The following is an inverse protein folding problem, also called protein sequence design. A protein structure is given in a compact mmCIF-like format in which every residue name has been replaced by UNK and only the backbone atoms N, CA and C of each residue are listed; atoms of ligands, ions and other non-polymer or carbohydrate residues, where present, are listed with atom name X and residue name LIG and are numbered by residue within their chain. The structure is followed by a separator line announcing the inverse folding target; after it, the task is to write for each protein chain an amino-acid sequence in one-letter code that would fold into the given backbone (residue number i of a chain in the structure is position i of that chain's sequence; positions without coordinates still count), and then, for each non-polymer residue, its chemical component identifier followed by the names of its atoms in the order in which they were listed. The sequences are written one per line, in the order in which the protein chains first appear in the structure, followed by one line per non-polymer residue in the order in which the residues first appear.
data_IF_346821801777
#
_entry.id   IF_346821801777
#
_cell.length_a   1.000
_cell.length_b   1.000
_cell.length_c   1.000
_cell.angle_alpha   90.00
_cell.angle_beta   90.00
_cell.angle_gamma   90.00
#
_symmetry.space_group_name_H-M   'P 1'
#
loop_
_entity.id
_entity.type
_entity.pdbx_description
1 polymer ?
#
# COMPACT_ATOMS: atom_id res chain seq x y z
N UNK A 1 6.53 -30.98 11.45
CA UNK A 1 6.31 -32.70 11.15
C UNK A 1 5.41 -32.27 9.97
N UNK A 2 6.47 -32.44 8.66
CA UNK A 2 5.91 -32.80 7.09
C UNK A 2 5.37 -33.57 6.82
N UNK A 3 4.07 -34.06 6.79
CA UNK A 3 2.95 -34.98 6.89
C UNK A 3 3.78 -35.40 4.83
N UNK A 4 4.37 -36.32 4.75
CA UNK A 4 4.32 -36.50 3.47
C UNK A 4 2.79 -37.18 2.93
N UNK A 5 2.41 -36.43 2.02
CA UNK A 5 1.13 -37.33 1.32
C UNK A 5 1.21 -37.84 0.12
N UNK A 6 0.82 -38.54 -0.05
CA UNK A 6 0.30 -39.76 -0.68
C UNK A 6 -0.03 -39.17 -2.21
N UNK A 7 0.72 -39.22 -3.16
CA UNK A 7 0.37 -39.41 -4.92
C UNK A 7 -1.41 -39.29 -4.67
N UNK A 8 -2.18 -40.23 -4.38
CA UNK A 8 -3.17 -39.61 -4.15
C UNK A 8 -4.21 -39.24 -3.36
N UNK A 9 -3.91 -38.82 -2.16
CA UNK A 9 -4.09 -37.94 -1.75
C UNK A 9 -3.88 -36.49 -2.13
N UNK A 10 -2.99 -36.10 -3.29
CA UNK A 10 -2.55 -34.79 -4.11
C UNK A 10 -3.62 -35.16 -4.94
N UNK A 11 -3.79 -36.26 -5.59
CA UNK A 11 -5.20 -36.12 -6.55
C UNK A 11 -6.20 -35.93 -5.89
N UNK A 12 -6.77 -36.36 -4.81
CA UNK A 12 -8.03 -35.73 -4.23
C UNK A 12 -8.54 -34.50 -4.01
N UNK A 13 -7.19 -33.75 -3.33
CA UNK A 13 -6.90 -32.56 -3.46
C UNK A 13 -7.38 -31.73 -4.55
N UNK A 14 -6.65 -32.35 -5.85
CA UNK A 14 -6.70 -31.62 -7.11
C UNK A 14 -8.24 -31.51 -7.42
N UNK A 15 -8.78 -32.97 -6.87
CA UNK A 15 -10.31 -33.18 -7.61
C UNK A 15 -11.40 -31.80 -6.63
N UNK A 16 -11.04 -32.10 -5.56
CA UNK A 16 -11.66 -31.22 -4.32
C UNK A 16 -11.64 -29.79 -4.83
N UNK A 17 -10.72 -29.37 -5.14
CA UNK A 17 -10.04 -27.76 -5.92
C UNK A 17 -10.64 -27.85 -7.34
N UNK A 18 -10.90 -28.18 -8.35
CA UNK A 18 -11.63 -28.25 -9.31
C UNK A 18 -13.10 -28.51 -9.18
N UNK A 19 -14.00 -29.26 -8.64
CA UNK A 19 -14.99 -29.17 -8.13
C UNK A 19 -15.60 -28.00 -7.33
N UNK A 20 -14.72 -27.10 -6.88
CA UNK A 20 -14.84 -26.08 -5.59
C UNK A 20 -15.83 -24.91 -6.45
N UNK A 21 -17.23 -24.77 -5.95
CA UNK A 21 -18.06 -23.79 -6.65
C UNK A 21 -17.15 -22.41 -6.32
N UNK A 22 -16.73 -22.39 -5.66
CA UNK A 22 -15.99 -20.71 -5.46
C UNK A 22 -14.76 -20.57 -6.69
N UNK A 23 -13.76 -21.66 -6.66
CA UNK A 23 -12.80 -21.64 -7.79
C UNK A 23 -13.42 -21.87 -9.14
N UNK A 24 -14.31 -22.53 -9.20
CA UNK A 24 -14.78 -22.07 -10.91
C UNK A 24 -15.67 -20.77 -10.92
N UNK A 25 -16.16 -20.17 -10.16
CA UNK A 25 -16.39 -18.77 -10.13
C UNK A 25 -15.39 -17.72 -10.51
N UNK A 26 -14.23 -17.89 -9.80
CA UNK A 26 -13.00 -16.93 -10.00
C UNK A 26 -12.10 -17.20 -11.19
N UNK A 27 -12.14 -18.87 -11.20
CA UNK A 27 -11.52 -19.54 -12.48
C UNK A 27 -12.49 -18.80 -13.47
N UNK A 28 -13.40 -18.72 -13.93
CA UNK A 28 -14.28 -17.92 -15.05
C UNK A 28 -14.10 -16.72 -15.10
N UNK A 29 -14.01 -15.34 -13.56
CA UNK A 29 -13.85 -14.28 -13.41
C UNK A 29 -12.16 -13.86 -13.93
N UNK A 30 -11.16 -14.79 -13.78
CA UNK A 30 -9.97 -14.73 -13.87
C UNK A 30 -9.22 -15.03 -15.71
N UNK A 31 -9.95 -15.80 -16.00
CA UNK A 31 -9.77 -16.29 -17.42
C UNK A 31 -10.18 -15.68 -18.65
N UNK A 32 -11.32 -14.97 -18.14
CA UNK A 32 -12.48 -13.91 -19.01
C UNK A 32 -11.70 -12.48 -18.96
N UNK A 33 -11.12 -12.23 -19.90
CA UNK A 33 -10.72 -10.69 -20.47
C UNK A 33 -11.53 -9.56 -19.99
N UNK A 34 -11.10 -9.18 -19.42
CA UNK A 34 -11.81 -7.36 -19.28
C UNK A 34 -11.97 -6.29 -20.94
N UNK A 35 -12.74 -6.08 -21.11
CA UNK A 35 -13.14 -5.24 -22.55
C UNK A 35 -11.78 -4.17 -22.39
N UNK A 36 -10.95 -3.66 -21.51
CA UNK A 36 -9.94 -3.15 -21.46
C UNK A 36 -8.88 -3.28 -21.72
N UNK A 37 -8.51 -4.91 -21.07
CA UNK A 37 -7.89 -5.76 -21.72
C UNK A 37 -7.44 -6.59 -22.92
N UNK A 38 -8.89 -6.36 -23.38
CA UNK A 38 -9.17 -6.64 -25.23
C UNK A 38 -8.29 -5.65 -25.69
N UNK A 39 -8.54 -3.75 -25.18
CA UNK A 39 -8.53 -3.29 -26.23
C UNK A 39 -6.93 -2.92 -26.13
N UNK A 40 -6.25 -3.35 -25.27
CA UNK A 40 -4.87 -3.49 -24.54
C UNK A 40 -4.44 -1.90 -23.31
N UNK A 41 -5.82 -1.04 -23.49
CA UNK A 41 -5.18 -0.29 -22.38
C UNK A 41 -5.86 -0.30 -20.72
N UNK A 42 -5.76 -1.72 -20.32
CA UNK A 42 -6.34 -1.84 -18.72
C UNK A 42 -5.35 -1.68 -17.61
N UNK A 43 -4.12 -0.82 -17.83
CA UNK A 43 -3.01 -0.34 -17.32
C UNK A 43 -2.59 1.25 -17.80
N UNK A 44 -3.48 2.09 -18.71
CA UNK A 44 -3.12 3.10 -19.10
C UNK A 44 -3.71 4.21 -18.51
N UNK A 45 -3.10 5.43 -18.16
CA UNK A 45 -2.87 6.48 -16.81
C UNK A 45 -4.05 6.64 -17.39
N UNK A 46 -4.26 7.32 -19.12
CA UNK A 46 -5.66 8.26 -19.59
C UNK A 46 -6.53 7.36 -19.65
N UNK A 47 -6.53 6.17 -19.70
CA UNK A 47 -7.67 5.34 -19.47
C UNK A 47 -8.76 5.45 -18.19
N UNK A 48 -8.37 5.28 -16.42
CA UNK A 48 -8.64 5.55 -15.75
C UNK A 48 -9.01 6.89 -15.35
N UNK A 49 -8.17 7.78 -15.64
CA UNK A 49 -8.63 9.49 -15.82
C UNK A 49 -9.37 9.96 -16.44
N UNK A 50 -9.97 9.25 -17.85
CA UNK A 50 -11.11 9.41 -18.90
C UNK A 50 -12.19 8.67 -17.55
N UNK A 51 -12.19 7.39 -17.53
CA UNK A 51 -13.31 6.57 -16.87
C UNK A 51 -14.05 7.58 -15.57
N UNK A 52 -12.97 8.09 -14.87
CA UNK A 52 -12.84 8.50 -13.55
C UNK A 52 -13.67 10.04 -13.84
N UNK A 53 -13.41 10.80 -14.82
CA UNK A 53 -13.53 11.92 -15.37
C UNK A 53 -14.98 12.36 -15.43
N UNK A 54 -15.24 10.45 -16.07
CA UNK A 54 -17.01 10.44 -16.98
C UNK A 54 -17.80 9.85 -15.45
N UNK A 55 -17.13 9.38 -14.26
CA UNK A 55 -17.89 9.06 -13.45
C UNK A 55 -18.15 10.03 -12.01
N UNK A 56 -17.57 11.25 -12.46
CA UNK A 56 -17.31 12.19 -11.38
C UNK A 56 -18.42 13.23 -11.89
N UNK A 57 -18.33 12.95 -13.16
CA UNK A 57 -19.58 14.20 -13.79
C UNK A 57 -20.63 13.86 -13.56
N UNK A 58 -21.64 15.10 -13.45
CA UNK A 58 -23.08 14.94 -12.70
C UNK A 58 -24.05 14.84 -13.95
N UNK A 59 -23.49 15.61 -15.20
CA UNK A 59 -24.43 15.62 -16.31
C UNK A 59 -24.18 14.31 -17.44
N UNK A 60 -23.59 13.28 -16.85
CA UNK A 60 -23.27 12.13 -17.88
C UNK A 60 -24.00 10.99 -17.78
N UNK A 61 -23.50 10.43 -18.65
CA UNK A 61 -24.98 9.30 -19.07
C UNK A 61 -25.16 8.19 -18.38
N UNK A 62 -24.10 8.09 -17.12
CA UNK A 62 -24.13 7.16 -15.83
C UNK A 62 -25.19 7.22 -15.01
N UNK A 63 -26.38 8.56 -15.10
CA UNK A 63 -27.67 9.32 -14.49
C UNK A 63 -27.08 9.18 -12.49
N UNK A 64 -26.16 8.93 -12.08
CA UNK A 64 -26.04 9.25 -11.11
C UNK A 64 -25.99 10.72 -10.40
N UNK A 65 -26.49 11.64 -11.28
CA UNK A 65 -26.25 13.32 -10.86
C UNK A 65 -24.93 13.60 -10.00
N UNK A 66 -25.30 14.01 -8.84
CA UNK A 66 -24.03 14.21 -8.03
C UNK A 66 -23.69 13.03 -7.24
N UNK A 67 -24.48 11.92 -6.91
CA UNK A 67 -23.84 11.01 -6.43
C UNK A 67 -22.15 11.28 -6.19
N UNK A 68 -21.93 10.71 -7.38
CA UNK A 68 -20.28 10.39 -7.07
C UNK A 68 -19.33 11.50 -7.16
N UNK A 69 -19.71 12.69 -6.63
CA UNK A 69 -18.50 13.58 -6.91
C UNK A 69 -18.55 14.29 -5.20
N UNK A 70 -19.87 13.58 -4.61
CA UNK A 70 -20.55 13.76 -3.04
C UNK A 70 -19.56 12.48 -2.62
N UNK A 71 -19.72 11.35 -3.29
CA UNK A 71 -18.65 10.49 -2.42
C UNK A 71 -17.20 10.59 -2.82
N UNK A 72 -16.94 11.34 -3.87
CA UNK A 72 -15.58 11.66 -4.21
C UNK A 72 -14.59 12.50 -2.71
N UNK A 73 -15.57 13.02 -2.25
CA UNK A 73 -15.80 14.47 -1.46
C UNK A 73 -15.45 14.06 -0.18
N UNK A 74 -16.15 12.43 0.07
CA UNK A 74 -16.19 11.77 1.15
C UNK A 74 -14.36 10.95 1.15
N UNK A 75 -14.26 10.81 -0.06
CA UNK A 75 -12.71 10.26 0.46
C UNK A 75 -11.77 11.52 0.68
N UNK A 76 -11.73 12.43 -0.34
CA UNK A 76 -10.96 13.31 0.04
C UNK A 76 -11.32 13.77 1.78
N UNK A 77 -12.67 14.13 1.83
CA UNK A 77 -12.40 14.27 3.54
C UNK A 77 -11.50 13.00 4.49
N UNK A 78 -11.70 11.97 3.94
CA UNK A 78 -11.12 10.91 4.71
C UNK A 78 -9.65 11.14 4.73
N UNK A 79 -9.04 11.37 3.82
CA UNK A 79 -7.54 11.19 3.43
C UNK A 79 -7.17 12.71 3.43
N UNK A 80 -7.90 13.60 3.72
CA UNK A 80 -6.51 14.83 3.95
C UNK A 80 -6.58 14.79 5.71
N UNK A 81 -5.17 15.24 5.59
CA UNK A 81 -4.74 15.51 7.22
C UNK A 81 -5.37 17.11 7.84
N UNK A 82 -4.63 16.67 9.43
CA UNK A 82 -4.99 17.66 9.88
C UNK A 82 -4.81 18.97 9.49
N UNK A 83 -3.52 19.18 9.10
CA UNK A 83 -3.46 20.92 8.18
C UNK A 83 -4.30 21.50 7.27
N UNK A 84 -4.45 20.63 6.21
CA UNK A 84 -5.53 20.96 5.36
C UNK A 84 -7.05 20.87 6.53
N UNK A 85 -8.01 19.99 7.13
CA UNK A 85 -8.97 20.15 7.62
C UNK A 85 -9.13 21.19 8.09
N UNK A 86 -7.69 21.69 8.89
CA UNK A 86 -8.09 23.22 10.20
C UNK A 86 -7.90 24.19 9.08
N UNK A 87 -7.04 24.21 7.91
CA UNK A 87 -7.03 25.59 6.92
C UNK A 87 -8.32 26.22 6.27
N UNK A 88 -9.42 25.02 6.45
CA UNK A 88 -10.47 24.74 5.67
C UNK A 88 -11.77 24.31 6.05
N UNK A 89 -11.72 24.78 7.62
CA UNK A 89 -12.48 23.76 8.91
C UNK A 89 -14.49 24.02 8.27
N UNK A 90 -14.40 24.98 7.67
CA UNK A 90 -16.03 25.44 7.09
C UNK A 90 -16.14 24.66 6.40
N UNK A 91 -15.45 24.49 5.28
CA UNK A 91 -15.33 23.44 4.12
C UNK A 91 -15.52 21.88 4.46
N UNK A 92 -14.59 21.17 5.48
CA UNK A 92 -14.68 20.11 5.67
C UNK A 92 -15.77 19.86 6.59
N UNK A 93 -16.23 20.61 7.77
CA UNK A 93 -17.53 20.72 8.36
C UNK A 93 -18.69 20.32 7.82
N UNK A 94 -19.05 21.19 6.63
CA UNK A 94 -20.00 20.84 5.50
C UNK A 94 -19.76 19.48 4.92
N UNK A 95 -18.95 18.86 4.88
CA UNK A 95 -18.88 18.24 3.97
C UNK A 95 -18.99 16.73 5.40
N UNK A 96 -18.58 17.01 6.51
CA UNK A 96 -19.12 15.90 7.24
C UNK A 96 -19.90 15.87 7.75
N UNK A 97 -21.23 16.92 7.78
CA UNK A 97 -22.32 16.82 8.10
C UNK A 97 -23.55 17.11 6.65
N UNK A 98 -22.61 17.04 5.35
CA UNK A 98 -23.86 17.28 4.16
C UNK A 98 -24.56 18.53 4.31
N UNK A 99 -24.12 19.34 4.71
CA UNK A 99 -24.66 20.93 4.53
C UNK A 99 -24.17 22.02 3.64
N UNK A 100 -24.50 20.93 2.13
CA UNK A 100 -24.14 21.90 0.95
C UNK A 100 -24.62 21.83 -0.12
N UNK A 101 -24.70 22.43 -0.95
CA UNK A 101 -25.64 22.19 -2.63
C UNK A 101 -24.54 22.83 -3.47
N UNK A 102 -24.78 21.68 -4.55
CA UNK A 102 -23.62 22.04 -5.61
C UNK A 102 -24.61 22.88 -6.71
N UNK A 103 -23.58 23.81 -6.61
CA UNK A 103 -24.52 24.58 -7.82
C UNK A 103 -24.21 25.00 -8.89
N UNK A 104 -22.60 24.61 -9.52
CA UNK A 104 -21.94 23.85 -10.37
C UNK A 104 -20.89 22.93 -10.53
N UNK A 105 -20.87 21.86 -11.12
CA UNK A 105 -19.99 20.91 -11.57
C UNK A 105 -19.46 20.93 -12.57
N UNK A 106 -17.63 20.71 -13.01
CA UNK A 106 -16.79 20.77 -14.43
C UNK A 106 -16.29 19.97 -13.72
N UNK A 107 -16.07 18.29 -14.50
CA UNK A 107 -15.03 17.26 -14.48
C UNK A 107 -14.53 17.23 -16.26
N UNK A 108 -13.31 17.35 -15.94
CA UNK A 108 -12.06 16.98 -17.45
C UNK A 108 -11.36 16.55 -17.08
N UNK A 109 -11.31 15.43 -17.88
CA UNK A 109 -9.70 14.55 -18.21
C UNK A 109 -8.75 15.26 -18.76
N UNK A 110 -7.42 15.22 -19.11
CA UNK A 110 -6.71 15.50 -19.95
C UNK A 110 -6.68 17.07 -19.80
N UNK A 111 -6.96 18.12 -18.96
CA UNK A 111 -6.61 19.38 -18.89
C UNK A 111 -5.47 19.88 -18.67
N UNK A 112 -5.17 20.70 -20.40
CA UNK A 112 -4.05 21.43 -20.60
C UNK A 112 -3.69 22.59 -20.10
N UNK A 113 -2.83 22.77 -19.33
CA UNK A 113 -2.83 24.17 -18.71
C UNK A 113 -1.49 24.74 -19.25
N UNK A 114 -1.66 26.13 -19.73
CA UNK A 114 -0.78 26.95 -20.56
C UNK A 114 0.39 26.81 -20.15
N UNK A 115 1.34 26.55 -20.98
CA UNK A 115 2.96 27.12 -19.89
C UNK A 115 3.36 26.05 -18.51
N UNK A 116 2.30 25.17 -18.63
CA UNK A 116 2.73 24.15 -17.28
C UNK A 116 2.66 22.65 -17.56
N UNK A 117 1.63 22.68 -18.27
CA UNK A 117 1.35 20.53 -18.13
C UNK A 117 -0.13 20.36 -18.78
N UNK A 118 -0.52 19.13 -19.05
CA UNK A 118 -1.90 18.81 -18.57
C UNK A 118 -1.82 17.96 -17.38
N UNK A 119 -2.82 18.18 -16.82
CA UNK A 119 -3.56 17.40 -15.98
C UNK A 119 -4.45 16.14 -16.04
N UNK A 120 -4.02 15.07 -15.30
CA UNK A 120 -5.02 13.93 -15.83
C UNK A 120 -6.33 14.20 -15.51
N UNK A 121 -6.77 14.60 -14.43
CA UNK A 121 -8.10 15.09 -14.07
C UNK A 121 -7.89 16.42 -13.30
N UNK A 122 -8.89 17.25 -13.88
CA UNK A 122 -9.22 18.75 -13.26
C UNK A 122 -10.83 18.65 -13.28
N UNK A 123 -10.92 19.05 -11.59
CA UNK A 123 -12.46 19.72 -11.09
C UNK A 123 -12.66 20.74 -10.93
N UNK A 124 -13.54 21.42 -11.17
CA UNK A 124 -14.02 22.72 -10.48
C UNK A 124 -15.47 22.74 -10.19
N UNK A 125 -15.62 23.09 -8.84
CA UNK A 125 -16.91 22.63 -8.17
C UNK A 125 -17.02 24.64 -7.45
N UNK A 126 -18.29 24.64 -7.82
CA UNK A 126 -18.72 26.27 -6.60
C UNK A 126 -20.33 24.91 -5.76
N UNK A 127 -19.97 25.44 -4.46
CA UNK A 127 -20.82 25.01 -3.34
C UNK A 127 -21.21 25.75 -3.02
N UNK A 128 -22.62 25.88 -2.21
CA UNK A 128 -22.99 27.07 -1.56
C UNK A 128 -23.00 26.47 0.21
N UNK A 129 -22.35 26.78 0.94
CA UNK A 129 -22.60 26.42 2.44
C UNK A 129 -22.46 27.88 3.26
N UNK A 130 -23.65 27.51 4.34
CA UNK A 130 -24.21 28.16 5.01
C UNK A 130 -24.38 29.82 4.23
N UNK A 131 -24.75 29.66 2.74
CA UNK A 131 -25.42 31.00 2.54
C UNK A 131 -23.80 31.54 1.69
N UNK A 132 -22.85 31.45 1.72
CA UNK A 132 -21.34 31.56 0.99
C UNK A 132 -21.17 30.67 0.41
N UNK A 133 -20.78 31.67 -1.08
CA UNK A 133 -19.88 31.03 -2.01
C UNK A 133 -18.62 30.55 -1.86
N UNK A 134 -18.47 28.61 -1.95
CA UNK A 134 -16.96 28.33 -2.07
C UNK A 134 -16.48 27.92 -3.80
N UNK A 135 -15.81 28.45 -4.39
CA UNK A 135 -15.19 27.55 -5.38
C UNK A 135 -14.02 26.75 -5.04
N UNK A 136 -13.96 25.61 -5.57
CA UNK A 136 -13.29 24.54 -5.02
C UNK A 136 -12.48 23.87 -6.92
N UNK A 137 -11.56 24.01 -6.54
CA UNK A 137 -10.44 23.15 -7.58
C UNK A 137 -9.91 22.05 -7.20
N UNK A 138 -9.72 20.52 -7.79
CA UNK A 138 -9.85 19.54 -7.21
C UNK A 138 -8.67 19.26 -8.24
N UNK A 139 -7.36 18.98 -8.11
CA UNK A 139 -6.46 18.34 -9.24
C UNK A 139 -5.71 17.50 -8.86
N UNK A 140 -6.11 16.13 -10.00
CA UNK A 140 -5.64 14.75 -9.77
C UNK A 140 -4.56 14.75 -10.50
N UNK A 141 -3.39 14.18 -10.04
CA UNK A 141 -2.41 13.56 -10.48
C UNK A 141 -2.54 11.77 -10.43
N UNK A 142 -2.91 11.14 -11.25
CA UNK A 142 -3.64 9.34 -11.38
C UNK A 142 -1.87 9.23 -12.08
N UNK A 143 -1.59 8.12 -11.16
CA UNK A 143 -0.11 7.32 -11.28
C UNK A 143 -0.52 5.80 -11.81
N UNK A 144 -0.81 4.96 -12.64
CA UNK A 144 -1.10 3.12 -12.39
C UNK A 144 0.74 2.23 -12.26
N UNK A 145 1.25 2.81 -13.42
CA UNK A 145 2.62 1.94 -13.71
C UNK A 145 3.85 2.83 -13.78
N UNK A 146 3.41 4.41 -13.85
CA UNK A 146 4.92 5.07 -13.45
C UNK A 146 4.73 6.06 -12.21
N UNK A 147 6.22 6.20 -11.68
CA UNK A 147 6.63 7.67 -10.80
C UNK A 147 6.10 8.85 -11.59
N UNK A 148 6.15 9.83 -10.75
CA UNK A 148 6.03 11.15 -10.80
C UNK A 148 7.27 11.84 -12.13
N UNK A 149 6.99 12.13 -13.04
CA UNK A 149 8.15 12.03 -13.87
C UNK A 149 8.30 14.18 -13.71
N UNK A 150 9.50 15.20 -13.80
CA UNK A 150 9.59 16.21 -13.76
C UNK A 150 8.95 17.11 -12.95
N UNK A 151 8.65 16.60 -11.79
CA UNK A 151 8.15 17.37 -10.91
C UNK A 151 6.97 17.85 -11.08
N UNK A 152 6.47 17.32 -11.32
CA UNK A 152 4.86 17.73 -12.23
C UNK A 152 3.90 18.30 -10.81
N UNK A 153 3.92 17.66 -10.00
CA UNK A 153 3.16 17.94 -8.62
C UNK A 153 3.23 19.56 -7.76
N UNK A 154 4.51 19.94 -8.20
CA UNK A 154 5.38 21.10 -7.66
C UNK A 154 4.73 22.24 -8.87
N UNK A 155 5.10 21.61 -9.54
CA UNK A 155 4.81 22.41 -11.24
C UNK A 155 2.66 22.86 -10.72
N UNK A 156 2.16 21.89 -10.66
CA UNK A 156 0.63 22.07 -10.23
C UNK A 156 0.49 23.22 -9.37
N UNK A 157 1.36 22.45 -7.93
CA UNK A 157 1.03 23.44 -6.95
C UNK A 157 1.63 24.76 -7.07
N UNK A 158 2.58 25.56 -7.30
CA UNK A 158 3.25 26.36 -7.95
C UNK A 158 2.42 27.54 -8.98
N UNK A 159 1.19 27.00 -9.90
CA UNK A 159 0.47 27.23 -10.57
C UNK A 159 -0.89 27.70 -9.84
N UNK A 160 -1.22 26.90 -9.31
CA UNK A 160 -2.41 26.80 -8.42
C UNK A 160 -2.77 28.03 -7.16
N UNK A 161 -1.48 27.58 -6.46
CA UNK A 161 -1.32 27.85 -5.45
C UNK A 161 -1.72 29.93 -4.51
N UNK A 162 -1.16 30.12 -5.51
CA UNK A 162 -1.15 31.95 -5.87
C UNK A 162 -2.54 32.35 -5.34
N UNK A 163 -3.45 31.71 -6.68
CA UNK A 163 -4.80 32.06 -6.41
C UNK A 163 -5.99 31.35 -5.39
N UNK A 164 -5.43 30.90 -4.52
CA UNK A 164 -6.22 30.35 -3.18
C UNK A 164 -6.57 31.73 -2.06
N UNK A 165 -7.69 31.19 -1.83
CA UNK A 165 -8.22 32.63 -0.91
C UNK A 165 -9.40 31.45 0.18
N UNK A 166 -10.03 32.26 0.85
CA UNK A 166 -10.91 32.20 1.79
C UNK A 166 -12.21 31.17 1.02
N UNK A 167 -12.36 31.45 -0.05
CA UNK A 167 -13.48 31.53 -1.06
C UNK A 167 -13.21 30.67 -2.08
N UNK A 168 -11.76 30.71 -2.39
CA UNK A 168 -11.33 29.62 -3.62
C UNK A 168 -10.44 29.12 -3.14
N UNK A 169 -10.48 27.62 -3.20
CA UNK A 169 -9.78 26.62 -2.35
C UNK A 169 -9.11 26.01 -3.98
N UNK A 170 -8.00 25.04 -3.42
CA UNK A 170 -7.51 24.01 -4.36
C UNK A 170 -6.72 23.07 -3.16
N UNK A 171 -7.40 22.01 -3.78
CA UNK A 171 -7.33 20.66 -3.12
C UNK A 171 -6.37 19.83 -3.99
N UNK A 172 -5.06 19.16 -3.34
CA UNK A 172 -4.46 18.46 -5.02
C UNK A 172 -4.92 16.82 -4.42
N UNK A 173 -4.59 15.98 -5.36
CA UNK A 173 -4.51 14.46 -4.61
C UNK A 173 -3.89 13.66 -5.53
N UNK A 174 -3.05 12.87 -5.14
CA UNK A 174 -2.14 11.66 -6.03
C UNK A 174 -2.98 10.36 -5.82
N UNK A 175 -3.33 9.87 -6.86
CA UNK A 175 -3.70 8.39 -7.23
C UNK A 175 -2.98 7.93 -7.41
N UNK A 176 -3.17 6.57 -7.26
CA UNK A 176 -1.90 5.23 -7.09
C UNK A 176 -2.48 4.10 -6.96
N UNK A 177 -2.43 3.10 -7.32
CA UNK A 177 -2.61 1.10 -6.81
C UNK A 177 -1.77 0.83 -5.77
N UNK A 178 -1.46 1.71 -4.86
CA UNK A 178 -0.70 1.35 -3.47
C UNK A 178 -1.78 1.07 -2.73
N UNK A 179 -1.45 -0.01 -2.13
CA UNK A 179 -1.98 -1.16 -1.42
C UNK A 179 -3.03 -0.38 0.12
N UNK A 180 -4.45 -0.64 0.76
CA UNK A 180 -4.43 0.14 1.41
C UNK A 180 -3.87 -0.19 2.77
N UNK A 181 -2.72 -1.35 3.21
CA UNK A 181 -1.92 -1.26 4.10
C UNK A 181 -0.64 0.00 4.00
N UNK A 182 -0.26 -0.29 2.92
CA UNK A 182 0.77 0.92 2.58
C UNK A 182 0.59 2.31 2.87
N UNK A 183 -0.53 2.63 2.27
CA UNK A 183 -1.34 3.70 2.92
C UNK A 183 -1.42 4.27 4.01
N UNK A 184 -2.23 3.01 4.81
CA UNK A 184 -1.94 3.84 5.92
C UNK A 184 -0.57 3.99 6.95
N UNK A 185 0.45 3.10 6.00
CA UNK A 185 1.65 3.48 6.95
C UNK A 185 2.44 5.02 5.98
N UNK A 186 1.88 5.14 5.07
CA UNK A 186 2.54 6.92 4.51
C UNK A 186 1.94 7.76 5.86
N UNK A 187 3.16 8.35 5.97
CA UNK A 187 3.52 9.40 6.73
C UNK A 187 3.37 11.17 5.89
N UNK A 188 3.65 10.59 4.38
CA UNK A 188 3.52 11.31 3.09
C UNK A 188 3.20 10.82 2.05
N UNK A 189 2.68 11.78 0.67
CA UNK A 189 2.25 11.28 -0.12
C UNK A 189 4.03 10.80 -1.01
N UNK A 190 3.47 9.64 -2.25
CA UNK A 190 4.69 9.15 -3.10
C UNK A 190 5.29 9.85 -3.93
N UNK A 191 4.45 11.55 -4.45
CA UNK A 191 5.13 12.30 -4.97
C UNK A 191 5.86 13.51 -4.53
N UNK A 192 6.04 13.76 -5.14
CA UNK A 192 7.49 15.49 -4.93
C UNK A 192 7.17 16.39 -4.10
N UNK A 193 5.30 16.71 -4.46
CA UNK A 193 4.83 17.71 -3.72
C UNK A 193 3.96 17.42 -2.62
N UNK A 194 4.23 17.47 -1.62
CA UNK A 194 3.61 17.20 0.00
C UNK A 194 2.29 17.81 0.41
N UNK A 195 2.14 18.41 -0.34
CA UNK A 195 0.17 19.54 -0.14
C UNK A 195 -0.42 18.43 -0.54
N UNK A 196 -0.37 17.59 -1.52
CA UNK A 196 -1.16 16.38 -2.05
C UNK A 196 -1.14 15.81 -1.61
N UNK A 197 -3.00 14.92 -1.32
CA UNK A 197 -3.42 13.87 -0.66
C UNK A 197 -2.99 12.30 -1.28
N UNK A 198 -3.00 11.55 -0.70
CA UNK A 198 -2.55 10.73 -1.26
C UNK A 198 -3.89 9.68 -1.14
N UNK A 199 -4.23 8.76 -2.28
CA UNK A 199 -5.56 8.06 -2.57
C UNK A 199 -4.82 6.72 -3.26
N UNK A 200 -5.75 5.72 -3.08
CA UNK A 200 -5.33 4.52 -3.98
C UNK A 200 -7.01 4.05 -4.27
N UNK A 201 -6.61 2.81 -5.20
CA UNK A 201 -7.79 2.63 -6.12
C UNK A 201 -8.71 1.95 -5.57
N UNK A 202 -7.87 0.97 -4.53
CA UNK A 202 -8.99 0.66 -3.63
C UNK A 202 -9.98 1.71 -3.02
N UNK A 203 -9.73 2.86 -2.39
CA UNK A 203 -10.43 3.70 -1.95
C UNK A 203 -11.82 3.88 -3.06
N UNK A 204 -11.28 4.24 -4.08
CA UNK A 204 -12.05 4.62 -4.88
C UNK A 204 -13.18 3.27 -5.17
N UNK A 205 -12.80 2.05 -5.43
CA UNK A 205 -13.92 0.72 -5.40
C UNK A 205 -14.38 0.95 -4.18
N UNK A 206 -14.20 1.07 -2.85
CA UNK A 206 -15.06 0.77 -1.26
C UNK A 206 -16.14 2.04 -1.34
N UNK A 207 -15.02 3.12 -1.63
CA UNK A 207 -16.24 4.26 -1.26
C UNK A 207 -16.60 5.19 -2.42
N UNK A 208 -16.79 4.94 -3.60
CA UNK A 208 -17.54 5.49 -4.58
C UNK A 208 -17.99 4.39 -5.92
N UNK A 209 -17.29 3.14 -6.57
CA UNK A 209 -17.68 2.66 -7.07
C UNK A 209 -18.85 1.26 -6.55
N UNK A 210 -18.36 0.83 -5.96
CA UNK A 210 -19.37 -0.09 -5.14
C UNK A 210 -20.60 0.78 -4.82
N UNK A 211 -20.41 1.31 -4.02
CA UNK A 211 -21.79 2.15 -3.42
C UNK A 211 -22.18 2.66 -4.88
N UNK A 212 -21.92 3.23 -5.98
CA UNK A 212 -22.51 3.17 -7.05
C UNK A 212 -23.39 2.14 -7.79
N UNK A 213 -22.75 1.05 -7.83
CA UNK A 213 -23.81 0.02 -8.23
C UNK A 213 -24.73 -0.62 -7.52
N UNK A 214 -24.76 -0.16 -6.10
CA UNK A 214 -26.01 -0.02 -5.16
C UNK A 214 -27.33 1.03 -6.03
N UNK A 215 -26.96 2.05 -6.40
CA UNK A 215 -27.87 3.21 -6.81
C UNK A 215 -28.78 2.21 -8.01
N UNK A 216 -29.99 2.97 -8.16
CA UNK A 216 -30.89 2.76 -8.96
C UNK A 216 -30.13 3.11 -10.58
N UNK A 217 -29.26 2.78 -11.36
CA UNK A 217 -28.62 2.77 -11.97
C UNK A 217 -28.81 2.04 -13.57
N UNK A 218 -28.79 2.38 -14.59
CA UNK A 218 -29.20 1.51 -16.08
C UNK A 218 -28.14 0.29 -15.95
N UNK A 219 -28.91 -1.02 -16.20
CA UNK A 219 -27.88 -2.03 -17.09
C UNK A 219 -26.81 -1.69 -17.43
N UNK A 220 -26.64 -0.51 -18.57
CA UNK A 220 -25.89 -0.59 -19.01
C UNK A 220 -24.51 0.45 -18.34
N UNK A 221 -24.56 1.22 -17.31
CA UNK A 221 -24.09 1.86 -16.27
C UNK A 221 -23.51 1.00 -15.37
N UNK A 222 -24.09 -0.29 -14.73
CA UNK A 222 -23.54 -1.28 -14.07
C UNK A 222 -22.79 -2.20 -14.91
N UNK A 223 -23.05 -2.41 -15.87
CA UNK A 223 -22.23 -3.39 -16.67
C UNK A 223 -21.03 -2.66 -17.03
N UNK A 224 -21.10 -1.29 -16.95
CA UNK A 224 -19.54 -0.27 -17.01
C UNK A 224 -18.74 -0.23 -16.03
N UNK A 225 -19.37 -0.25 -15.12
CA UNK A 225 -18.98 -0.06 -13.67
C UNK A 225 -18.53 -1.70 -13.02
N UNK A 226 -18.83 -2.89 -13.55
CA UNK A 226 -18.71 -4.06 -13.66
C UNK A 226 -17.07 -4.66 -14.12
N UNK A 227 -17.22 -4.29 -15.58
CA UNK A 227 -16.13 -3.96 -16.23
C UNK A 227 -14.96 -3.06 -16.25
N UNK A 228 -15.14 -1.84 -14.97
CA UNK A 228 -14.20 -1.33 -14.68
C UNK A 228 -13.56 -2.10 -13.45
N UNK A 229 -14.39 -2.80 -12.82
CA UNK A 229 -14.02 -3.41 -11.98
C UNK A 229 -13.26 -4.97 -12.09
N UNK A 230 -13.50 -5.18 -12.68
CA UNK A 230 -12.85 -6.44 -13.28
C UNK A 230 -11.85 -5.89 -13.76
N UNK A 231 -11.17 -4.65 -14.68
CA UNK A 231 -9.99 -4.47 -15.34
C UNK A 231 -9.33 -4.26 -14.04
N UNK A 232 -9.43 -3.26 -12.75
CA UNK A 232 -8.75 -2.82 -11.90
C UNK A 232 -8.36 -4.17 -11.05
N UNK A 233 -9.27 -5.38 -11.05
CA UNK A 233 -8.52 -6.50 -10.26
C UNK A 233 -7.60 -7.66 -11.26
N UNK A 234 -7.93 -7.49 -12.21
CA UNK A 234 -7.00 -8.27 -13.01
C UNK A 234 -5.14 -8.20 -12.76
N UNK A 235 -4.71 -9.58 -12.42
CA UNK A 235 -3.58 -9.43 -12.22
C UNK A 235 -2.23 -9.14 -13.61
N UNK A 236 -1.66 -7.95 -13.31
CA UNK A 236 -0.50 -7.75 -14.61
C UNK A 236 0.74 -8.14 -14.12
N UNK A 237 1.16 -8.62 -14.84
CA UNK A 237 2.45 -9.30 -14.67
C UNK A 237 3.28 -8.60 -15.72
N UNK A 238 3.72 -7.35 -16.08
CA UNK A 238 4.64 -6.55 -16.82
C UNK A 238 6.12 -6.69 -16.52
N UNK A 239 6.73 -7.30 -16.81
CA UNK A 239 8.27 -7.68 -17.03
C UNK A 239 8.96 -6.53 -17.27
N UNK A 240 8.18 -5.70 -18.45
CA UNK A 240 9.15 -4.52 -18.89
C UNK A 240 8.81 -2.78 -17.86
N UNK A 241 8.58 -3.09 -16.73
CA UNK A 241 8.36 -1.98 -15.87
C UNK A 241 10.13 -1.53 -15.53
N UNK A 242 10.08 -0.28 -15.41
CA UNK A 242 11.35 0.32 -15.57
C UNK A 242 11.80 0.13 -13.64
N UNK A 243 12.04 -0.74 -13.53
CA UNK A 243 12.22 -1.10 -11.67
C UNK A 243 11.53 -0.83 -10.51
N UNK A 244 10.39 -0.14 -11.10
CA UNK A 244 9.62 0.15 -10.35
C UNK A 244 8.74 -0.77 -9.85
N UNK A 245 8.44 -0.69 -8.24
CA UNK A 245 7.17 -2.09 -7.46
C UNK A 245 5.92 -1.73 -8.43
N UNK A 246 5.14 -2.56 -9.50
CA UNK A 246 3.89 -2.59 -9.50
C UNK A 246 3.13 -2.95 -9.16
N UNK A 247 2.62 -2.89 -8.83
CA UNK A 247 1.26 -3.63 -7.71
C UNK A 247 0.28 -4.60 -9.50
N UNK A 248 0.28 -5.76 -8.38
CA UNK A 248 0.18 -6.86 -9.32
C UNK A 248 -1.16 -6.85 -9.70
N UNK A 249 -2.53 -6.20 -8.69
CA UNK A 249 -3.59 -5.87 -8.35
C UNK A 249 -3.83 -4.28 -8.13
N UNK A 250 -4.57 -3.50 -8.91
CA UNK A 250 -5.20 -2.22 -8.58
C UNK A 250 -6.22 -1.97 -7.38
N UNK A 251 -7.31 -2.96 -7.80
CA UNK A 251 -8.26 -2.61 -6.48
C UNK A 251 -9.06 -4.60 -6.68
N UNK A 252 -9.57 -4.59 -5.62
CA UNK A 252 -10.53 -5.63 -5.51
C UNK A 252 -12.04 -5.62 -5.11
N UNK A 253 -13.09 -5.72 -6.18
CA UNK A 253 -14.78 -5.80 -5.38
C UNK A 253 -14.65 -6.20 -4.31
N UNK A 254 -15.74 -6.03 -3.42
CA UNK A 254 -16.33 -7.23 -2.42
C UNK A 254 -16.64 -8.37 -2.36
N UNK A 255 -17.48 -8.65 -3.39
CA UNK A 255 -18.04 -9.76 -3.84
C UNK A 255 -16.21 -11.21 -3.93
N UNK A 256 -15.92 -10.51 -4.89
CA UNK A 256 -14.39 -10.95 -4.87
C UNK A 256 -13.27 -11.08 -4.01
N UNK A 257 -13.03 -10.51 -2.88
CA UNK A 257 -12.77 -10.25 -1.87
C UNK A 257 -12.95 -11.45 -1.25
N UNK A 258 -14.16 -11.60 -0.87
CA UNK A 258 -14.92 -12.62 -0.19
C UNK A 258 -14.65 -14.04 -0.62
N UNK A 259 -14.91 -14.18 -2.13
CA UNK A 259 -15.04 -15.52 -2.68
C UNK A 259 -12.99 -15.82 -2.54
N UNK A 260 -12.25 -14.59 -2.98
CA UNK A 260 -10.76 -15.08 -2.74
C UNK A 260 -10.54 -15.90 -1.62
N UNK A 261 -11.19 -14.93 -0.35
CA UNK A 261 -10.76 -15.12 1.18
C UNK A 261 -11.15 -16.48 1.55
N UNK A 262 -12.54 -17.22 0.91
CA UNK A 262 -13.31 -18.12 1.36
C UNK A 262 -12.04 -19.74 0.36
N UNK A 263 -11.95 -18.79 -0.67
CA UNK A 263 -11.03 -19.88 -1.47
C UNK A 263 -9.50 -20.26 -0.84
N UNK A 264 -9.15 -19.06 -0.21
CA UNK A 264 -7.77 -19.38 0.16
C UNK A 264 -8.15 -20.30 1.36
N UNK A 265 -9.10 -19.72 2.50
CA UNK A 265 -9.60 -20.71 3.42
C UNK A 265 -9.57 -22.37 3.40
N UNK A 266 -10.35 -22.58 2.51
CA UNK A 266 -10.29 -23.79 1.67
C UNK A 266 -9.30 -24.78 1.32
N UNK A 267 -8.72 -23.39 0.66
CA UNK A 267 -7.30 -24.85 -0.35
C UNK A 267 -5.70 -23.94 -0.02
N UNK A 268 -5.79 -23.43 1.33
CA UNK A 268 -4.54 -23.07 1.53
C UNK A 268 -2.90 -24.14 1.56
N UNK A 269 -3.85 -25.33 2.26
CA UNK A 269 -2.37 -26.15 2.23
C UNK A 269 -1.87 -26.16 0.77
N UNK A 270 -3.11 -26.82 -0.76
CA UNK A 270 -2.69 -26.68 -1.58
C UNK A 270 -1.87 -25.42 -2.39
N UNK A 271 -2.10 -24.37 -2.27
CA UNK A 271 -1.61 -23.71 -2.50
C UNK A 271 -0.11 -23.07 -2.21
N UNK A 272 -0.26 -23.45 -0.69
CA UNK A 272 0.98 -23.44 -0.05
C UNK A 272 2.13 -24.71 -1.07
N UNK A 273 1.89 -25.52 -1.00
CA UNK A 273 2.57 -26.81 -1.27
C UNK A 273 3.21 -26.59 -3.00
N UNK A 274 1.95 -25.75 -3.44
CA UNK A 274 2.35 -25.33 -5.41
C UNK A 274 3.68 -24.24 -4.77
N UNK A 275 3.77 -23.05 -4.19
CA UNK A 275 4.77 -22.30 -4.03
C UNK A 275 5.75 -22.87 -3.44
N UNK A 276 5.58 -24.18 -2.91
CA UNK A 276 6.72 -24.41 -2.59
C UNK A 276 7.29 -24.86 -3.23
N UNK A 277 6.70 -26.47 -4.42
CA UNK A 277 7.34 -26.78 -5.50
C UNK A 277 7.90 -25.72 -6.15
N UNK A 278 7.17 -24.66 -7.27
CA UNK A 278 7.67 -23.83 -7.57
C UNK A 278 9.08 -23.39 -6.83
N UNK A 279 9.30 -22.71 -5.81
CA UNK A 279 10.22 -22.33 -4.91
C UNK A 279 11.41 -23.38 -5.01
N UNK A 280 11.72 -24.05 -5.09
CA UNK A 280 12.30 -25.65 -4.96
C UNK A 280 12.39 -26.11 -6.51
N UNK A 281 12.16 -25.58 -7.35
CA UNK A 281 12.64 -26.34 -8.55
C UNK A 281 13.86 -25.34 -9.43
N UNK A 282 14.49 -25.77 -9.67
CA UNK A 282 16.06 -25.05 -10.34
C UNK A 282 15.88 -25.09 -11.18
N UNK A 283 14.83 -25.04 -12.17
CA UNK A 283 14.78 -24.73 -13.79
C UNK A 283 13.62 -23.44 -13.39
N UNK A 284 13.52 -22.79 -12.64
CA UNK A 284 12.86 -21.59 -12.27
C UNK A 284 14.08 -20.38 -12.12
N UNK A 285 13.29 -19.27 -12.46
CA UNK A 285 14.10 -17.98 -12.62
C UNK A 285 14.31 -17.83 -10.67
N UNK A 286 15.85 -17.49 -10.61
CA UNK A 286 16.19 -17.49 -9.48
C UNK A 286 15.60 -16.05 -8.36
N UNK A 287 14.95 -15.38 -9.09
CA UNK A 287 14.53 -13.89 -8.32
C UNK A 287 12.91 -14.29 -7.92
N UNK A 288 12.35 -15.56 -9.10
CA UNK A 288 10.67 -15.98 -8.54
C UNK A 288 10.84 -16.69 -7.34
N UNK A 289 11.70 -17.85 -7.34
CA UNK A 289 12.35 -18.40 -5.96
C UNK A 289 12.32 -17.91 -4.94
N UNK A 290 13.22 -16.80 -5.14
CA UNK A 290 13.70 -15.39 -3.66
C UNK A 290 12.02 -15.49 -3.27
N UNK A 291 11.41 -14.49 -4.02
CA UNK A 291 10.26 -13.95 -3.72
C UNK A 291 9.36 -14.81 -3.30
N UNK A 292 8.90 -16.11 -3.80
CA UNK A 292 8.14 -16.99 -3.27
C UNK A 292 8.56 -17.65 -2.03
N UNK A 293 9.71 -18.10 -1.81
CA UNK A 293 10.48 -18.17 -0.29
C UNK A 293 9.90 -17.29 0.52
N UNK A 294 10.50 -15.81 -0.10
CA UNK A 294 10.06 -14.98 1.33
C UNK A 294 8.53 -14.73 1.62
N UNK A 295 7.51 -15.30 0.38
CA UNK A 295 6.36 -15.58 0.57
C UNK A 295 5.81 -16.59 1.59
N UNK A 296 6.23 -17.22 1.28
CA UNK A 296 6.18 -18.72 2.10
C UNK A 296 6.83 -17.95 3.23
N UNK A 297 8.12 -18.12 3.66
CA UNK A 297 8.53 -17.70 5.22
C UNK A 297 7.56 -17.09 5.96
N UNK A 298 6.64 -16.08 5.37
CA UNK A 298 6.04 -14.50 5.65
C UNK A 298 4.29 -15.87 6.08
N UNK A 299 4.26 -16.45 5.22
CA UNK A 299 2.88 -17.39 5.46
C UNK A 299 2.84 -18.06 6.63
N UNK A 300 4.16 -18.60 6.48
CA UNK A 300 4.57 -20.25 7.47
C UNK A 300 4.87 -19.17 8.79
N UNK A 301 5.35 -18.79 8.96
CA UNK A 301 5.00 -17.99 10.17
C UNK A 301 3.82 -18.15 11.11
N UNK A 302 3.04 -18.93 11.79
CA UNK A 302 2.30 -18.59 12.78
C UNK A 302 2.64 -17.08 13.12
N UNK A 303 1.43 -16.51 13.37
CA UNK A 303 1.98 -15.00 13.76
C UNK A 303 2.15 -15.40 15.44
N UNK A 304 3.70 -15.13 15.60
CA UNK A 304 4.22 -15.04 16.51
C UNK A 304 4.05 -14.14 16.65
N UNK A 305 2.68 -14.39 17.37
CA UNK A 305 1.89 -12.34 18.68
C UNK A 305 2.98 -12.54 19.83
N UNK A 306 4.01 -13.65 19.98
CA UNK A 306 5.25 -13.49 21.28
C UNK A 306 5.21 -11.83 21.44
N UNK A 307 5.63 -11.74 22.55
CA UNK A 307 6.14 -10.51 23.07
C UNK A 307 7.27 -10.83 23.65
N UNK A 308 8.29 -10.11 23.71
CA UNK A 308 9.58 -10.66 24.44
C UNK A 308 9.99 -9.51 25.52
N UNK A 309 10.79 -10.06 26.37
CA UNK A 309 11.41 -9.04 27.44
C UNK A 309 12.56 -8.81 27.59
N UNK A 310 12.98 -7.91 27.41
CA UNK A 310 15.10 -7.89 27.59
C UNK A 310 15.34 -7.98 28.84
N UNK A 311 16.14 -8.69 29.60
CA UNK A 311 16.90 -8.22 30.73
C UNK A 311 18.19 -8.55 31.04
N UNK A 312 19.02 -7.40 31.80
CA UNK A 312 20.43 -7.77 31.94
C UNK A 312 21.08 -8.04 33.45
N UNK A 313 21.35 -8.77 33.61
CA UNK A 313 22.10 -9.27 34.84
C UNK A 313 20.54 -9.11 35.93
N UNK A 314 19.71 -9.71 35.20
CA UNK A 314 18.31 -10.38 36.25
C UNK A 314 17.34 -9.12 36.03
N UNK A 315 17.49 -8.19 35.86
CA UNK A 315 16.81 -6.68 35.92
C UNK A 315 16.13 -6.53 34.39
N UNK A 316 14.58 -6.31 34.62
CA UNK A 316 14.01 -6.37 33.03
C UNK A 316 14.47 -5.01 32.93
N UNK A 317 14.85 -4.44 31.43
CA UNK A 317 15.08 -3.34 31.04
C UNK A 317 13.91 -3.10 30.06
N UNK A 318 13.10 -3.84 29.13
CA UNK A 318 12.13 -3.18 28.48
C UNK A 318 11.16 -4.82 28.09
N UNK A 319 10.15 -4.57 28.25
CA UNK A 319 8.85 -5.82 28.40
C UNK A 319 8.13 -5.76 27.43
N UNK A 320 7.18 -6.41 27.16
CA UNK A 320 6.36 -6.59 25.73
C UNK A 320 6.31 -6.23 24.58
N UNK A 321 7.53 -6.00 24.15
CA UNK A 321 7.90 -5.54 22.46
C UNK A 321 7.88 -6.99 21.63
N UNK A 322 7.99 -6.29 20.41
CA UNK A 322 7.36 -7.15 19.50
C UNK A 322 8.54 -8.02 18.72
N UNK A 323 8.52 -8.85 18.33
CA UNK A 323 9.83 -9.69 17.73
C UNK A 323 10.73 -8.59 16.66
N UNK A 324 9.90 -7.95 15.62
CA UNK A 324 10.97 -6.69 15.33
C UNK A 324 11.43 -5.51 16.14
N UNK A 325 11.20 -5.81 17.46
CA UNK A 325 12.18 -4.72 18.04
C UNK A 325 13.22 -5.14 18.41
N UNK A 326 13.69 -6.77 18.80
CA UNK A 326 14.56 -7.50 19.45
C UNK A 326 16.20 -6.51 19.39
N UNK A 327 16.09 -6.38 17.75
CA UNK A 327 17.42 -5.55 17.34
C UNK A 327 17.93 -4.10 17.92
N UNK A 328 16.34 -3.64 17.97
CA UNK A 328 16.76 -2.33 18.92
C UNK A 328 16.31 -1.98 19.87
N UNK A 329 15.37 -2.97 21.24
CA UNK A 329 15.88 -3.25 22.08
C UNK A 329 17.36 -3.55 22.49
N UNK A 330 17.80 -4.39 22.35
CA UNK A 330 19.23 -4.54 22.48
C UNK A 330 20.12 -3.82 22.39
N UNK A 331 20.34 -3.04 21.34
CA UNK A 331 21.11 -1.72 21.20
C UNK A 331 21.02 -0.89 21.99
N UNK A 332 19.53 -0.51 22.37
CA UNK A 332 19.42 0.66 23.58
C UNK A 332 19.60 -0.08 24.72
N UNK A 333 19.60 -1.00 25.19
CA UNK A 333 20.31 -1.74 26.41
C UNK A 333 21.35 -1.50 26.07
N UNK A 334 22.15 -1.49 25.32
CA UNK A 334 24.32 -1.73 25.14
C UNK A 334 24.36 -0.19 25.26
N UNK A 335 23.50 0.51 24.77
CA UNK A 335 23.78 2.10 24.40
C UNK A 335 23.42 2.87 26.16
N UNK A 336 22.18 2.29 27.05
CA UNK A 336 22.44 2.71 28.01
C UNK A 336 23.66 2.37 29.20
N UNK A 337 23.38 1.07 28.62
CA UNK A 337 24.82 0.39 29.83
C UNK A 337 26.21 0.84 29.63
N UNK A 338 26.33 1.88 28.70
CA UNK A 338 27.71 2.35 27.76
C UNK A 338 28.41 0.97 27.76
N UNK A 339 27.31 0.07 27.14
CA UNK A 339 28.88 -0.93 26.24
C UNK A 339 28.80 -1.04 24.61
N UNK A 340 28.74 0.05 24.60
CA UNK A 340 28.77 -0.05 22.69
C UNK A 340 30.14 0.80 22.75
N UNK A 341 31.20 0.04 22.25
CA UNK A 341 32.79 0.89 21.89
C UNK A 341 32.87 0.35 20.37
N UNK A 342 33.72 0.57 20.06
CA UNK A 342 34.39 0.43 18.49
C UNK A 342 34.22 -1.23 18.38
N UNK A 343 34.88 -1.93 19.03
CA UNK A 343 34.36 -3.27 18.52
C UNK A 343 33.22 -4.29 18.59
N UNK A 344 32.41 -3.52 19.19
CA UNK A 344 31.24 -3.87 19.41
C UNK A 344 30.65 -3.31 18.32
N UNK A 345 30.36 -2.03 17.49
CA UNK A 345 30.41 -1.44 16.25
C UNK A 345 30.73 -2.28 15.36
N UNK A 346 31.95 -2.36 14.99
CA UNK A 346 32.90 -3.88 13.93
C UNK A 346 31.96 -4.83 14.43
N UNK A 347 31.51 -5.83 15.07
CA UNK A 347 30.77 -6.74 15.68
C UNK A 347 29.30 -6.67 15.12
N UNK A 348 28.33 -5.70 14.87
CA UNK A 348 27.41 -5.36 14.91
C UNK A 348 27.08 -5.30 13.82
N UNK A 349 28.11 -4.56 12.73
CA UNK A 349 28.38 -4.33 11.05
C UNK A 349 28.53 -5.46 10.70
N UNK A 350 29.70 -6.59 10.74
CA UNK A 350 30.26 -7.42 10.57
C UNK A 350 29.30 -8.89 10.39
N UNK A 351 29.09 -9.00 11.07
CA UNK A 351 28.38 -10.33 12.19
C UNK A 351 26.68 -10.01 11.33
N UNK A 352 26.46 -11.43 10.37
CA UNK A 352 25.49 -11.15 9.93
C UNK A 352 24.32 -12.16 10.58
N UNK A 353 23.91 -11.32 11.92
CA UNK A 353 22.84 -12.13 12.50
C UNK A 353 21.60 -12.61 11.61
N UNK A 354 20.95 -12.30 10.50
CA UNK A 354 20.27 -12.77 9.82
C UNK A 354 20.48 -12.39 8.39
N UNK A 355 20.18 -12.66 7.55
CA UNK A 355 20.62 -12.39 5.84
C UNK A 355 21.04 -10.97 5.30
N UNK A 356 21.32 -10.35 6.72
CA UNK A 356 21.79 -8.59 6.52
C UNK A 356 22.37 -8.06 7.53
N UNK A 357 23.14 -7.24 7.82
CA UNK A 357 23.87 -6.51 8.89
C UNK A 357 22.54 -6.21 9.87
N UNK A 358 23.47 -5.88 11.08
CA UNK A 358 21.85 -5.47 12.20
C UNK A 358 22.67 -4.33 11.89
N UNK A 359 23.79 -3.49 12.10
CA UNK A 359 23.51 -2.07 12.05
C UNK A 359 24.40 -1.61 10.34
N UNK A 360 23.55 -0.83 9.81
CA UNK A 360 23.72 0.12 8.34
C UNK A 360 23.92 1.12 8.65
N UNK A 361 24.43 2.64 8.13
CA UNK A 361 24.48 3.93 7.35
C UNK A 361 22.85 3.64 6.39
N UNK A 362 22.37 4.98 6.62
CA UNK A 362 21.88 5.22 5.32
C UNK A 362 21.95 5.14 4.17
N UNK A 363 23.11 5.62 3.84
CA UNK A 363 24.10 5.47 2.08
C UNK A 363 24.27 3.91 2.02
N UNK A 364 24.05 3.48 2.95
CA UNK A 364 24.86 1.53 2.46
C UNK A 364 23.51 0.82 2.52
N UNK A 365 22.34 1.27 2.33
CA UNK A 365 21.09 0.74 1.99
C UNK A 365 20.88 0.57 1.08
N UNK A 366 20.57 -0.97 -0.06
CA UNK A 366 20.22 -1.63 -0.98
C UNK A 366 19.13 -1.15 -1.40
N UNK A 367 18.39 -0.72 -2.94
CA UNK A 367 17.03 -0.93 -2.83
C UNK A 367 16.15 -1.86 -2.34
N UNK A 368 16.88 -3.43 -2.30
CA UNK A 368 15.97 -4.59 -1.84
C UNK A 368 15.77 -4.01 -0.25
N UNK A 369 16.98 -3.27 0.39
CA UNK A 369 16.65 -3.25 1.59
C UNK A 369 15.63 -2.28 2.16
N UNK A 370 15.64 -1.24 1.12
CA UNK A 370 14.24 -0.35 1.70
C UNK A 370 12.78 -0.39 0.80
N UNK A 371 12.75 -1.62 -0.09
CA UNK A 371 11.41 -2.28 -0.88
C UNK A 371 10.84 -3.03 0.40
N UNK A 372 11.72 -3.97 1.05
CA UNK A 372 11.33 -4.58 2.25
C UNK A 372 11.35 -3.66 3.36
N UNK A 373 11.85 -2.82 3.32
CA UNK A 373 11.94 -2.05 5.18
C UNK A 373 12.41 -3.37 5.92
N UNK A 374 14.10 -3.67 5.79
CA UNK A 374 14.59 -4.21 6.19
C UNK A 374 15.21 -3.69 7.46
N UNK A 375 15.38 -2.51 7.37
CA UNK A 375 16.38 -1.19 8.02
C UNK A 375 14.73 -0.24 8.69
N UNK A 376 14.61 0.48 9.70
CA UNK A 376 14.14 1.25 10.64
C UNK A 376 14.66 2.80 9.67
N UNK A 377 13.51 3.22 9.02
CA UNK A 377 14.00 4.42 8.14
C UNK A 377 13.26 5.71 8.66
N UNK A 378 13.21 5.52 9.68
CA UNK A 378 12.71 6.94 10.67
C UNK A 378 13.53 7.87 10.44
N UNK A 379 13.09 9.26 10.62
CA UNK A 379 13.56 10.53 10.21
C UNK A 379 14.77 11.05 11.06
N UNK A 380 14.86 9.56 12.44
CA UNK A 380 15.95 9.80 12.95
C UNK A 380 16.56 8.46 13.31
N UNK A 381 17.72 8.26 13.51
CA UNK A 381 19.05 7.30 13.40
C UNK A 381 18.55 6.98 14.80
N UNK A 382 18.31 5.27 14.99
CA UNK A 382 18.25 4.33 16.21
C UNK A 382 19.86 4.51 17.46
N UNK A 383 20.97 4.76 16.50
CA UNK A 383 22.20 4.66 17.06
C UNK A 383 23.22 6.17 16.80
N UNK A 384 23.31 6.80 17.52
CA UNK A 384 24.78 7.96 17.38
C UNK A 384 25.59 7.08 18.14
N UNK A 385 26.57 6.65 17.28
CA UNK A 385 28.18 6.59 17.70
C UNK A 385 29.21 7.49 17.27
N UNK A 386 30.25 8.51 17.80
CA UNK A 386 30.93 9.08 17.61
C UNK A 386 30.74 9.86 16.33
N UNK A 387 29.71 10.65 16.07
CA UNK A 387 28.99 11.39 15.12
C UNK A 387 28.49 10.90 13.85
N UNK A 388 28.69 9.03 13.77
CA UNK A 388 28.00 8.99 13.03
C UNK A 388 26.92 8.10 13.32
N UNK A 389 25.82 8.07 12.17
CA UNK A 389 24.62 7.71 12.23
C UNK A 389 24.13 6.10 11.93
N UNK A 390 23.68 5.39 12.57
CA UNK A 390 22.95 4.09 12.49
C UNK A 390 21.91 3.64 12.76
N UNK A 391 21.31 2.90 11.48
CA UNK A 391 19.75 2.47 11.42
C UNK A 391 19.65 0.89 11.88
N UNK A 392 18.94 0.03 12.44
CA UNK A 392 18.93 -0.94 13.11
C UNK A 392 17.44 -1.78 12.14
N UNK A 393 18.51 -3.21 11.73
CA UNK A 393 17.77 -4.21 11.06
C UNK A 393 16.44 -4.21 12.19
N UNK A 394 15.24 -4.74 11.44
CA UNK A 394 13.95 -4.86 11.76
C UNK A 394 13.23 -6.00 11.23
N UNK A 395 13.50 -6.89 10.35
CA UNK A 395 13.10 -7.52 9.53
C UNK A 395 13.81 -9.14 9.93
N UNK A 396 12.34 -10.26 10.50
CA UNK A 396 13.74 -11.39 11.43
C UNK A 396 12.30 -12.14 10.89
N UNK A 397 12.94 -13.44 10.16
CA UNK A 397 12.69 -14.58 9.70
C UNK A 397 12.51 -15.60 11.39
N UNK A 398 11.68 -16.47 10.98
CA UNK A 398 11.14 -17.30 11.95
C UNK A 398 12.71 -18.27 12.96
N UNK A 399 13.39 -18.45 11.51
CA UNK A 399 14.81 -19.08 11.76
C UNK A 399 15.79 -18.40 12.28
N UNK A 400 15.76 -16.87 11.63
CA UNK A 400 16.65 -15.94 12.28
C UNK A 400 16.74 -15.22 13.50
N UNK A 401 15.25 -15.28 14.32
CA UNK A 401 15.70 -14.52 15.52
C UNK A 401 16.03 -15.86 17.00
N UNK A 402 16.21 -16.54 17.00
CA UNK A 402 16.98 -17.48 17.58
C UNK A 402 18.52 -17.44 17.14
N UNK A 403 18.28 -16.97 15.88
CA UNK A 403 19.94 -16.82 16.04
C UNK A 403 20.92 -15.73 16.38
N UNK A 404 19.62 -14.59 16.11
CA UNK A 404 20.26 -13.54 16.65
C UNK A 404 20.09 -13.43 18.40
N UNK A 405 19.19 -14.06 18.85
CA UNK A 405 19.41 -14.08 20.52
C UNK A 405 20.50 -14.64 20.93
N UNK A 406 20.69 -15.86 20.06
CA UNK A 406 21.94 -16.39 20.78
C UNK A 406 22.97 -15.88 20.41
N UNK A 407 23.93 -15.26 19.56
CA UNK A 407 24.41 -14.80 19.25
C UNK A 407 24.75 -13.60 19.94
N UNK A 408 23.68 -12.58 20.44
CA UNK A 408 23.61 -11.73 21.67
C UNK A 408 24.41 -12.63 22.98
N UNK A 409 23.37 -13.31 23.52
CA UNK A 409 23.64 -14.20 24.48
C UNK A 409 24.80 -14.54 25.00
N UNK A 410 25.21 -14.92 23.87
CA UNK A 410 27.08 -15.62 23.67
C UNK A 410 27.34 -14.22 23.90
N UNK A 411 27.47 -13.15 23.12
CA UNK A 411 28.11 -11.89 23.11
C UNK A 411 28.07 -11.18 24.43
N UNK A 412 27.18 -10.99 24.87
CA UNK A 412 26.67 -10.30 25.97
C UNK A 412 26.80 -10.85 27.56
N UNK A 413 26.92 -11.27 27.93
CA UNK A 413 26.84 -11.81 29.36
C UNK A 413 25.99 -11.27 30.54
N UNK A 414 25.46 -11.75 30.64
CA UNK A 414 24.32 -11.85 31.42
C UNK A 414 23.04 -10.63 30.78
N UNK A 415 23.07 -11.13 29.33
CA UNK A 415 21.47 -10.92 28.48
C UNK A 415 20.90 -11.57 28.20
N UNK A 416 19.31 -11.53 28.71
CA UNK A 416 18.68 -12.91 28.73
C UNK A 416 17.43 -12.09 27.67
N UNK A 417 16.80 -13.23 26.99
CA UNK A 417 15.56 -12.81 26.97
C UNK A 417 14.26 -14.04 27.24
N UNK A 418 13.02 -13.66 27.42
CA UNK A 418 12.23 -14.01 28.16
C UNK A 418 10.59 -13.86 26.74
N UNK A 419 10.41 -15.04 26.04
CA UNK A 419 9.24 -14.86 25.86
C UNK A 419 7.72 -15.17 26.43
N UNK A 420 7.01 -14.12 26.44
CA UNK A 420 5.65 -14.22 26.79
C UNK A 420 4.70 -14.42 25.88
#
# INVERSE_FOLDING_TARGET
MTENYTIDQIRDEIIKFKNDPDFQKLENFYYSKSFSEILGVSRREISHSGFLAWLLGNLESHNLGEFSIKKFLDIILKFSNDKLKRRHSDLFNAFVTEDYSIERLFVKSEYAIKNVGRLDIYIELTLLIAGKTKNIRIVIENKVESKENNDQTNSYFKYFNPTQNDDNIVIYVYLTPISTLDLIELTEPECNCKEFIQINYQSIVDYLIEPALNQNISTRTQNILTEYLKSLSQPSINEEADGHKQELIMALGNEERKLLSSFWEKNQKLILASLYAISSDPEQEKDTRDSIREALDSLSSDKDRSTYNIKYNGEIFSSNFKKSDIGLQTINLLNAKGLIDDNIIKYLRKDKSCSFLLLKKKEEFTETEIKYRKYRTNDSPELIYNGEEFYVARNWGIGNIHKLINKFTDKFPGLEYETN
#
